data_IF_075721258652
#
_entry.id   IF_075721258652
#
_cell.length_a   1.000
_cell.length_b   1.000
_cell.length_c   1.000
_cell.angle_alpha   90.00
_cell.angle_beta   90.00
_cell.angle_gamma   90.00
#
_symmetry.space_group_name_H-M   'P 1'
#
loop_
_entity.id
_entity.type
_entity.pdbx_description
1 polymer ?
#
# COMPACT_ATOMS: atom_id res chain seq x y z
N UNK A 1 -8.56 7.22 26.24
CA UNK A 1 -7.85 8.23 25.56
C UNK A 1 -8.41 7.74 24.25
N UNK A 2 -9.09 8.95 23.10
CA UNK A 2 -9.86 8.41 21.72
C UNK A 2 -8.54 8.37 21.02
N UNK A 3 -8.21 7.72 20.34
CA UNK A 3 -6.88 7.04 19.00
C UNK A 3 -7.16 7.37 17.53
N UNK A 4 -6.58 7.05 17.00
CA UNK A 4 -6.85 7.24 15.54
C UNK A 4 -5.74 6.23 14.60
N UNK A 5 -6.26 5.89 13.47
CA UNK A 5 -5.35 4.94 12.92
C UNK A 5 -5.82 4.49 11.57
N UNK A 6 -5.22 4.53 10.43
CA UNK A 6 -6.00 4.79 8.56
C UNK A 6 -5.88 3.00 9.07
N UNK A 7 -6.94 2.41 8.25
CA UNK A 7 -7.33 1.31 7.96
C UNK A 7 -7.75 0.98 6.87
N UNK A 8 -7.41 0.03 5.51
CA UNK A 8 -7.83 -0.20 4.42
C UNK A 8 -9.15 -1.16 4.68
N UNK A 9 -10.09 -0.93 4.37
CA UNK A 9 -11.28 -2.23 4.04
C UNK A 9 -11.52 -2.18 2.99
N UNK A 10 -12.85 -2.66 2.51
CA UNK A 10 -14.06 -3.66 2.01
C UNK A 10 -13.05 -4.26 0.53
N UNK A 11 -13.84 -4.25 -0.42
CA UNK A 11 -13.02 -5.29 -1.93
C UNK A 11 -12.46 -3.72 -2.49
N UNK A 12 -12.72 -2.73 -2.69
CA UNK A 12 -12.05 -1.79 -3.37
C UNK A 12 -10.84 -1.11 -2.84
N UNK A 13 -10.47 -1.62 -1.58
CA UNK A 13 -9.38 -1.50 -0.92
C UNK A 13 -9.68 -0.01 -0.49
N UNK A 14 -10.84 0.51 0.46
CA UNK A 14 -10.74 2.35 0.72
C UNK A 14 -10.20 2.28 2.01
N UNK A 15 -9.48 3.37 2.02
CA UNK A 15 -8.74 4.13 3.32
C UNK A 15 -9.41 5.19 3.55
N UNK A 16 -9.82 5.06 5.03
CA UNK A 16 -10.45 5.97 5.87
C UNK A 16 -9.00 5.72 7.23
N UNK A 17 -9.68 7.28 7.90
CA UNK A 17 -9.33 7.12 9.45
C UNK A 17 -10.21 6.73 10.13
N UNK A 18 -10.06 5.90 10.85
CA UNK A 18 -10.95 5.45 12.44
C UNK A 18 -10.18 5.80 13.43
N UNK A 19 -11.23 6.11 14.32
CA UNK A 19 -11.45 6.22 15.85
C UNK A 19 -11.41 4.73 16.60
N UNK A 20 -10.81 5.05 17.87
CA UNK A 20 -10.79 3.67 19.06
C UNK A 20 -10.72 4.20 20.23
N UNK A 21 -10.83 3.67 21.09
CA UNK A 21 -10.23 3.76 22.52
C UNK A 21 -9.41 2.36 22.92
N UNK A 22 -9.29 1.67 21.48
CA UNK A 22 -8.32 0.50 21.88
C UNK A 22 -6.84 1.05 22.14
N UNK A 23 -5.83 0.36 23.07
CA UNK A 23 -4.35 0.63 22.87
C UNK A 23 -3.96 -0.73 22.12
N UNK A 24 -4.47 -1.90 21.88
CA UNK A 24 -3.92 -2.86 21.64
C UNK A 24 -3.61 -3.38 20.31
N UNK A 25 -4.43 -2.29 19.37
CA UNK A 25 -4.45 -2.46 17.81
C UNK A 25 -2.68 -2.41 17.31
N UNK A 26 -2.33 -3.27 16.91
CA UNK A 26 -1.13 -3.07 16.20
C UNK A 26 -1.29 -2.89 14.30
N UNK A 27 -0.64 -2.22 13.82
CA UNK A 27 -0.14 -2.18 11.95
C UNK A 27 -0.09 -3.68 11.68
N UNK A 28 -1.28 -4.11 10.39
CA UNK A 28 -1.21 -5.34 9.90
C UNK A 28 -2.42 -6.17 10.54
N UNK A 29 -2.85 -5.84 12.03
CA UNK A 29 -3.83 -6.26 12.77
C UNK A 29 -5.33 -5.98 11.49
N UNK A 30 -5.39 -7.32 11.56
CA UNK A 30 -7.41 -7.39 10.89
C UNK A 30 -8.15 -6.77 12.33
N UNK A 31 -9.24 -6.07 11.63
CA UNK A 31 -10.40 -5.49 12.70
C UNK A 31 -11.41 -5.28 12.06
N UNK A 32 -12.44 -5.33 12.72
CA UNK A 32 -14.02 -4.81 12.07
C UNK A 32 -14.26 -3.54 11.99
N UNK A 33 -14.47 -2.68 11.10
CA UNK A 33 -14.87 -1.33 11.55
C UNK A 33 -16.35 -0.81 11.24
N UNK A 34 -16.72 -0.08 11.38
CA UNK A 34 -18.43 0.69 10.64
C UNK A 34 -18.02 1.86 9.87
N UNK A 35 -18.75 1.77 8.45
CA UNK A 35 -18.54 2.85 7.20
C UNK A 35 -19.87 3.13 7.05
N UNK A 36 -20.40 4.12 6.29
CA UNK A 36 -21.38 4.11 5.38
C UNK A 36 -22.17 3.15 5.30
N UNK A 37 -21.14 2.09 4.29
CA UNK A 37 -21.87 0.25 3.71
C UNK A 37 -22.48 -0.21 5.18
N UNK A 38 -21.82 0.06 6.00
CA UNK A 38 -22.24 -1.15 7.65
C UNK A 38 -21.16 -1.60 8.03
N UNK A 39 -21.06 -3.09 8.89
CA UNK A 39 -19.28 -3.14 9.15
C UNK A 39 -18.72 -3.64 8.14
N UNK A 40 -17.38 -3.58 7.77
CA UNK A 40 -16.53 -4.12 7.46
C UNK A 40 -15.27 -4.87 7.87
N UNK A 41 -14.57 -5.89 7.52
CA UNK A 41 -13.51 -6.17 7.78
C UNK A 41 -12.49 -5.14 7.41
N UNK A 42 -12.21 -4.83 8.20
CA UNK A 42 -10.13 -3.94 7.84
C UNK A 42 -9.14 -4.60 8.35
N UNK A 43 -7.79 -3.68 7.69
CA UNK A 43 -6.54 -4.33 8.20
C UNK A 43 -6.12 -2.89 8.05
N UNK A 44 -5.44 -2.73 9.55
CA UNK A 44 -4.50 -1.50 10.11
C UNK A 44 -3.77 -1.01 9.06
N UNK A 45 -3.12 0.09 9.23
CA UNK A 45 -2.27 0.65 8.02
C UNK A 45 -0.97 1.05 9.07
N UNK A 46 -1.53 2.15 10.24
CA UNK A 46 -0.60 3.17 11.11
C UNK A 46 -0.87 2.65 12.00
N UNK A 47 0.12 3.11 13.16
CA UNK A 47 -0.09 2.94 14.18
C UNK A 47 -1.04 4.10 15.18
N UNK A 48 -1.40 3.60 16.58
CA UNK A 48 -1.86 4.23 16.88
C UNK A 48 -1.24 5.72 17.19
N UNK A 49 -2.42 6.83 16.46
CA UNK A 49 -2.06 8.18 17.08
C UNK A 49 -3.12 8.98 18.22
N UNK A 50 -2.46 9.98 18.79
CA UNK A 50 -3.67 10.39 19.86
C UNK A 50 -4.28 11.42 18.71
N UNK A 51 -5.65 11.60 18.57
CA UNK A 51 -6.54 12.69 17.97
C UNK A 51 -5.98 13.70 18.08
N UNK A 52 -5.25 14.57 16.87
CA UNK A 52 -5.14 15.74 16.61
C UNK A 52 -6.20 16.70 16.54
N UNK A 53 -6.61 17.75 17.38
CA UNK A 53 -7.48 18.62 17.59
C UNK A 53 -8.05 19.45 15.87
N UNK A 54 -6.76 19.67 14.96
CA UNK A 54 -7.39 19.80 13.38
C UNK A 54 -8.17 18.62 12.83
N UNK A 55 -8.17 17.67 13.24
CA UNK A 55 -9.20 16.90 12.82
C UNK A 55 -10.41 16.44 13.42
N UNK A 56 -11.90 16.92 12.77
CA UNK A 56 -12.93 16.58 13.18
C UNK A 56 -13.31 15.23 13.24
N UNK A 57 -13.83 15.25 14.64
CA UNK A 57 -14.51 13.91 15.03
C UNK A 57 -15.35 13.51 13.75
N UNK A 58 -16.27 13.90 13.37
CA UNK A 58 -17.24 13.33 11.87
C UNK A 58 -16.62 12.93 11.04
N UNK A 59 -15.33 13.25 10.71
CA UNK A 59 -14.29 12.77 9.40
C UNK A 59 -13.34 11.57 10.21
N UNK A 60 -13.77 10.93 11.44
CA UNK A 60 -13.65 9.92 12.15
C UNK A 60 -14.86 8.40 12.12
N UNK A 61 -14.37 7.34 11.23
CA UNK A 61 -15.55 6.00 11.72
C UNK A 61 -14.99 5.30 12.72
N UNK A 62 -15.98 4.37 13.19
CA UNK A 62 -15.40 3.24 14.22
C UNK A 62 -14.56 2.46 14.09
N UNK A 63 -13.54 1.94 14.68
CA UNK A 63 -13.17 0.63 14.80
C UNK A 63 -13.87 -0.46 15.90
N UNK A 64 -14.74 -1.18 15.79
CA UNK A 64 -15.41 -2.16 16.81
C UNK A 64 -14.46 -2.70 17.39
N UNK A 65 -14.05 -3.45 17.01
CA UNK A 65 -13.34 -4.50 17.59
C UNK A 65 -11.96 -5.15 16.79
N UNK A 66 -10.86 -6.02 17.41
CA UNK A 66 -10.45 -6.98 16.45
C UNK A 66 -11.20 -8.03 15.84
N UNK A 67 -10.57 -8.16 14.53
CA UNK A 67 -11.48 -9.44 14.06
C UNK A 67 -10.93 -11.14 14.53
N UNK A 68 -12.03 -11.79 14.56
CA UNK A 68 -11.82 -13.16 15.40
C UNK A 68 -11.69 -14.09 14.32
N UNK A 69 -10.91 -14.65 14.37
CA UNK A 69 -10.47 -16.32 13.68
C UNK A 69 -11.62 -16.56 12.60
N UNK A 70 -12.81 -16.49 13.57
CA UNK A 70 -13.73 -17.08 12.94
C UNK A 70 -14.63 -16.13 11.75
N UNK A 71 -14.28 -14.60 12.04
CA UNK A 71 -14.17 -13.75 10.99
C UNK A 71 -13.88 -13.89 9.81
N UNK A 72 -12.15 -14.17 10.12
CA UNK A 72 -11.82 -14.33 8.73
C UNK A 72 -12.01 -15.63 8.16
N UNK A 73 -11.99 -17.00 8.69
CA UNK A 73 -13.10 -18.23 8.13
C UNK A 73 -14.18 -17.39 7.47
N UNK A 74 -14.93 -16.85 8.23
CA UNK A 74 -16.26 -16.43 7.21
C UNK A 74 -15.99 -15.84 6.03
N UNK A 75 -15.12 -14.88 6.14
CA UNK A 75 -14.83 -14.01 4.89
C UNK A 75 -14.17 -14.97 3.97
N UNK A 76 -13.03 -15.52 4.19
CA UNK A 76 -12.39 -16.89 3.13
C UNK A 76 -13.53 -17.45 2.28
N UNK A 77 -14.40 -18.16 3.54
CA UNK A 77 -15.89 -19.00 2.71
C UNK A 77 -16.48 -18.16 1.69
N UNK A 78 -16.84 -16.66 2.11
CA UNK A 78 -17.62 -15.94 1.10
C UNK A 78 -17.06 -16.03 -0.49
N UNK A 79 -15.64 -15.43 0.20
CA UNK A 79 -15.01 -14.75 -1.08
C UNK A 79 -14.63 -16.17 -1.90
N UNK A 80 -14.55 -17.33 -1.39
CA UNK A 80 -14.08 -18.53 -2.40
C UNK A 80 -15.42 -19.51 -2.49
N UNK A 81 -16.73 -19.07 -2.10
CA UNK A 81 -17.47 -19.84 -2.35
C UNK A 81 -19.09 -19.39 -3.08
N UNK A 82 -19.37 -17.96 -1.92
CA UNK A 82 -20.61 -17.28 -2.35
C UNK A 82 -20.31 -16.53 -3.06
N UNK A 83 -19.17 -15.59 -3.52
CA UNK A 83 -19.39 -14.27 -4.30
C UNK A 83 -18.89 -15.41 -5.60
N UNK A 84 -18.43 -16.26 -6.07
CA UNK A 84 -18.57 -17.12 -7.39
C UNK A 84 -20.09 -17.52 -7.60
N UNK A 85 -20.56 -17.89 -6.79
CA UNK A 85 -21.98 -18.29 -6.70
C UNK A 85 -22.98 -17.19 -7.04
N UNK A 86 -22.49 -16.08 -6.62
CA UNK A 86 -23.44 -14.73 -6.85
C UNK A 86 -23.02 -14.27 -8.39
N UNK A 87 -21.87 -13.77 -8.79
CA UNK A 87 -21.72 -13.37 -9.67
C UNK A 87 -22.22 -14.57 -10.66
N UNK A 88 -22.37 -15.61 -10.48
CA UNK A 88 -22.92 -16.73 -11.91
C UNK A 88 -24.34 -15.97 -11.86
N UNK A 89 -24.66 -16.87 -10.89
CA UNK A 89 -26.21 -16.34 -10.67
C UNK A 89 -26.91 -14.88 -11.25
N UNK A 90 -26.13 -13.71 -11.52
CA UNK A 90 -26.39 -12.61 -11.82
C UNK A 90 -26.61 -12.70 -13.18
N UNK A 91 -24.97 -13.25 -13.59
CA UNK A 91 -24.88 -13.27 -15.11
C UNK A 91 -25.83 -13.72 -15.56
N UNK A 92 -26.59 -15.05 -15.31
CA UNK A 92 -27.48 -15.98 -15.88
C UNK A 92 -28.93 -15.04 -15.97
N UNK A 93 -29.07 -14.49 -14.76
CA UNK A 93 -30.22 -13.41 -14.73
C UNK A 93 -30.50 -12.37 -15.91
N UNK A 94 -29.28 -11.71 -16.02
CA UNK A 94 -28.70 -10.60 -16.76
C UNK A 94 -28.77 -11.22 -18.19
N UNK A 95 -28.30 -12.34 -18.56
CA UNK A 95 -28.02 -12.64 -19.67
C UNK A 95 -30.28 -13.41 -20.19
N UNK A 96 -30.90 -13.66 -19.24
CA UNK A 96 -32.72 -13.75 -19.22
C UNK A 96 -33.21 -12.71 -19.09
N UNK A 97 -32.61 -11.15 -18.84
CA UNK A 97 -33.47 -9.87 -18.73
C UNK A 97 -32.59 -9.73 -20.17
N UNK A 98 -31.95 -9.55 -20.67
CA UNK A 98 -31.31 -9.06 -22.19
C UNK A 98 -30.56 -8.18 -21.76
N UNK A 99 -30.03 -7.48 -21.08
CA UNK A 99 -29.63 -6.49 -19.90
C UNK A 99 -28.44 -5.99 -20.77
N UNK A 100 -28.05 -5.08 -21.09
CA UNK A 100 -26.73 -4.72 -21.62
C UNK A 100 -25.70 -4.05 -20.87
N UNK A 101 -25.57 -5.14 -19.53
CA UNK A 101 -24.06 -4.99 -18.67
C UNK A 101 -22.80 -5.96 -18.44
N UNK A 102 -22.10 -5.67 -18.19
CA UNK A 102 -20.87 -7.06 -17.59
C UNK A 102 -21.17 -6.95 -16.09
N UNK A 103 -21.54 -7.50 -15.49
CA UNK A 103 -21.33 -8.37 -13.92
C UNK A 103 -19.45 -8.23 -14.35
N UNK A 104 -19.24 -6.99 -12.93
CA UNK A 104 -17.72 -7.30 -12.87
C UNK A 104 -17.78 -8.15 -11.97
N UNK A 105 -18.09 -7.75 -10.51
CA UNK A 105 -17.83 -8.43 -9.00
C UNK A 105 -18.33 -8.22 -8.06
N UNK A 106 -18.83 -8.90 -7.27
CA UNK A 106 -19.43 -8.97 -5.90
C UNK A 106 -19.23 -8.88 -4.82
N UNK A 107 -19.28 -8.16 -3.58
CA UNK A 107 -19.17 -7.48 -2.15
C UNK A 107 -20.24 -7.75 -1.47
N UNK A 108 -19.81 -8.85 -0.40
CA UNK A 108 -20.29 -8.90 1.04
C UNK A 108 -20.22 -8.33 1.64
N UNK A 109 -20.77 -7.02 2.25
CA UNK A 109 -20.67 -6.24 3.31
C UNK A 109 -21.13 -7.61 4.60
N UNK A 110 -19.65 -7.08 5.39
CA UNK A 110 -19.57 -8.09 7.07
C UNK A 110 -20.66 -7.79 7.60
N UNK A 111 -21.20 -9.00 8.00
CA UNK A 111 -22.71 -8.88 8.64
C UNK A 111 -24.11 -9.27 7.95
N UNK A 112 -23.96 -9.79 6.48
CA UNK A 112 -24.30 -10.36 5.22
C UNK A 112 -26.10 -8.73 5.69
N UNK A 113 -25.71 -7.94 6.04
CA UNK A 113 -26.58 -6.83 5.64
C UNK A 113 -26.86 -6.40 4.09
N UNK A 114 -25.74 -6.08 3.17
CA UNK A 114 -25.99 -6.05 1.93
C UNK A 114 -25.01 -6.82 1.13
N UNK A 115 -25.62 -7.18 -0.48
CA UNK A 115 -25.00 -7.64 -1.35
C UNK A 115 -24.88 -6.75 -2.11
N UNK A 116 -23.74 -6.39 -2.30
CA UNK A 116 -23.12 -4.88 -3.55
C UNK A 116 -22.61 -5.88 -4.93
N UNK A 117 -23.53 -5.34 -6.07
CA UNK A 117 -23.02 -5.95 -7.06
C UNK A 117 -22.47 -4.62 -8.15
N UNK A 118 -20.53 -5.01 -8.41
CA UNK A 118 -20.65 -4.10 -9.07
C UNK A 118 -20.62 -4.44 -10.46
N UNK A 119 -20.52 -3.14 -11.56
CA UNK A 119 -21.16 -3.75 -13.10
C UNK A 119 -20.68 -1.99 -14.11
N UNK A 120 -20.52 -2.45 -14.94
CA UNK A 120 -19.74 -1.71 -16.36
C UNK A 120 -21.14 -1.96 -17.49
N UNK A 121 -21.46 -0.48 -18.09
CA UNK A 121 -22.17 -0.36 -18.84
C UNK A 121 -21.94 0.81 -19.53
N UNK A 122 -22.44 0.86 -21.18
CA UNK A 122 -21.76 1.71 -22.09
C UNK A 122 -23.03 3.21 -21.98
N UNK A 123 -24.73 2.05 -22.07
CA UNK A 123 -25.83 2.99 -21.87
C UNK A 123 -26.51 3.19 -20.41
N UNK A 124 -27.35 3.81 -20.04
CA UNK A 124 -28.31 3.57 -19.13
C UNK A 124 -29.28 1.96 -19.31
N UNK A 125 -29.06 1.70 -17.72
CA UNK A 125 -29.74 -0.07 -17.65
C UNK A 125 -31.01 0.42 -16.56
N UNK A 126 -32.20 0.37 -17.43
CA UNK A 126 -32.65 -0.30 -16.10
C UNK A 126 -32.72 -1.70 -15.82
N UNK A 127 -32.45 -1.56 -14.26
CA UNK A 127 -31.92 -3.04 -13.40
C UNK A 127 -32.96 -3.59 -12.71
N UNK A 128 -34.14 -2.31 -12.70
CA UNK A 128 -35.45 -2.73 -11.15
C UNK A 128 -35.41 -4.24 -11.43
N UNK A 129 -35.92 -4.82 -12.27
CA UNK A 129 -36.51 -6.87 -12.30
C UNK A 129 -35.18 -6.89 -11.86
N UNK A 130 -34.33 -6.99 -12.44
CA UNK A 130 -33.28 -7.52 -12.11
C UNK A 130 -32.92 -8.02 -10.49
N UNK A 131 -32.61 -6.56 -9.69
CA UNK A 131 -32.78 -6.08 -8.15
C UNK A 131 -33.98 -7.09 -7.51
N UNK A 132 -35.09 -7.52 -7.89
CA UNK A 132 -36.52 -8.14 -7.72
C UNK A 132 -35.39 -9.61 -7.21
N UNK A 133 -35.25 -10.09 -8.76
CA UNK A 133 -34.75 -11.53 -8.42
C UNK A 133 -33.70 -12.03 -7.75
N UNK A 134 -33.26 -10.96 -7.81
CA UNK A 134 -31.67 -11.25 -6.70
C UNK A 134 -32.07 -11.12 -5.44
N UNK A 135 -32.81 -9.96 -5.34
CA UNK A 135 -33.34 -10.18 -3.63
C UNK A 135 -34.07 -11.50 -3.04
N UNK A 136 -34.65 -12.21 -3.69
CA UNK A 136 -35.30 -13.30 -4.03
C UNK A 136 -34.24 -14.32 -4.02
N UNK A 137 -33.50 -14.47 -4.48
CA UNK A 137 -32.31 -14.98 -4.26
C UNK A 137 -31.67 -15.44 -3.24
N UNK A 138 -31.41 -14.17 -2.82
CA UNK A 138 -30.11 -13.89 -2.14
C UNK A 138 -31.02 -13.76 -0.93
N UNK A 139 -31.99 -13.62 -0.58
CA UNK A 139 -32.55 -12.99 0.64
C UNK A 139 -31.81 -11.92 1.50
N UNK A 140 -30.80 -10.83 0.70
CA UNK A 140 -30.41 -9.63 1.88
C UNK A 140 -30.89 -8.42 0.00
N UNK A 141 -30.49 -7.73 1.45
CA UNK A 141 -30.46 -6.11 0.43
C UNK A 141 -29.63 -6.20 -0.87
N UNK A 142 -29.83 -5.84 -2.06
CA UNK A 142 -29.35 -5.58 -3.03
C UNK A 142 -28.72 -4.24 -3.33
N UNK A 143 -27.47 -3.84 -3.78
CA UNK A 143 -27.15 -3.04 -4.20
C UNK A 143 -26.83 -3.10 -5.57
N UNK A 144 -26.83 -2.23 -6.81
CA UNK A 144 -26.25 -2.04 -7.79
C UNK A 144 -25.25 -1.17 -8.39
N UNK A 145 -24.25 -1.42 -8.28
CA UNK A 145 -23.08 0.22 -8.40
C UNK A 145 -22.50 0.05 -9.83
N UNK A 146 -23.03 0.95 -10.40
CA UNK A 146 -21.88 1.24 -11.62
C UNK A 146 -20.46 2.06 -11.01
N UNK A 147 -19.33 1.00 -12.03
CA UNK A 147 -18.21 1.37 -12.37
C UNK A 147 -17.64 1.96 -12.99
N UNK A 148 -16.39 2.75 -13.18
CA UNK A 148 -15.74 3.10 -14.29
C UNK A 148 -14.92 2.24 -15.03
N UNK A 149 -13.89 2.45 -15.71
CA UNK A 149 -12.99 1.45 -16.26
C UNK A 149 -11.52 1.55 -15.34
N UNK A 150 -11.37 2.55 -14.51
CA UNK A 150 -10.51 2.91 -13.37
C UNK A 150 -10.62 1.49 -12.18
N UNK A 151 -12.33 2.11 -11.82
CA UNK A 151 -12.67 1.29 -10.59
C UNK A 151 -12.65 -0.60 -10.73
N UNK A 152 -13.23 -0.64 -12.00
CA UNK A 152 -12.78 -2.03 -12.83
C UNK A 152 -11.65 -2.75 -12.95
N UNK A 153 -10.71 -2.18 -13.13
CA UNK A 153 -9.39 -2.30 -12.82
C UNK A 153 -8.81 -2.34 -11.70
N UNK A 154 -9.53 -1.79 -10.48
CA UNK A 154 -9.18 -1.79 -9.47
C UNK A 154 -9.55 -3.09 -8.47
N UNK A 155 -10.97 -3.53 -9.38
CA UNK A 155 -11.47 -4.43 -8.68
C UNK A 155 -11.33 -5.88 -9.16
N UNK A 156 -10.36 -5.91 -10.66
CA UNK A 156 -9.94 -7.12 -11.26
C UNK A 156 -8.33 -7.25 -11.15
N UNK A 157 -7.66 -5.72 -11.51
CA UNK A 157 -6.63 -5.73 -11.77
C UNK A 157 -5.05 -5.90 -10.66
N UNK A 158 -4.25 -6.77 -11.07
CA UNK A 158 -3.27 -7.11 -9.69
C UNK A 158 -2.29 -6.11 -10.23
N UNK A 159 -1.59 -6.31 -11.87
CA UNK A 159 -0.16 -5.23 -11.88
C UNK A 159 -0.56 -4.63 -12.86
N UNK A 160 0.36 -3.47 -12.67
CA UNK A 160 0.71 -2.44 -13.77
C UNK A 160 1.76 -2.67 -14.47
N UNK A 161 1.86 -1.88 -15.86
CA UNK A 161 2.80 -1.95 -16.74
C UNK A 161 4.11 -2.08 -16.03
N UNK A 162 4.77 -1.45 -14.87
CA UNK A 162 5.75 -1.23 -14.49
C UNK A 162 5.79 -2.68 -13.69
N UNK A 163 4.55 -3.87 -13.48
CA UNK A 163 5.10 -5.04 -12.94
C UNK A 163 4.61 -4.78 -11.31
N UNK A 164 4.25 -3.87 -10.93
CA UNK A 164 3.64 -3.21 -9.17
C UNK A 164 2.74 -3.31 -9.13
N UNK A 165 1.68 -3.75 -7.88
CA UNK A 165 0.21 -3.36 -8.13
C UNK A 165 -0.41 -2.16 -8.48
N UNK A 166 -1.11 -2.43 -8.59
CA UNK A 166 -1.96 -0.86 -9.63
C UNK A 166 -2.23 0.19 -8.74
N UNK A 167 -1.45 1.64 -8.87
CA UNK A 167 -1.21 2.53 -7.74
C UNK A 167 -2.80 2.58 -7.16
N UNK A 168 -3.89 2.72 -8.31
CA UNK A 168 -5.54 2.80 -7.92
C UNK A 168 -5.73 1.80 -6.89
N UNK A 169 -5.03 0.77 -6.55
CA UNK A 169 -5.48 -0.48 -5.53
C UNK A 169 -4.74 -0.11 -4.70
N UNK A 170 -3.20 0.24 -4.46
CA UNK A 170 -2.52 0.54 -3.20
C UNK A 170 -2.85 1.71 -2.86
N UNK A 171 -2.57 2.98 -3.49
CA UNK A 171 -2.01 4.48 -2.38
C UNK A 171 -3.29 5.21 -3.58
N UNK A 172 -3.34 5.43 -4.37
CA UNK A 172 -3.88 6.37 -5.74
C UNK A 172 -5.38 6.46 -5.19
N UNK A 173 -6.02 6.79 -4.42
CA UNK A 173 -7.99 6.56 -4.00
C UNK A 173 -8.18 7.57 -4.55
N UNK A 174 -7.97 8.53 -4.54
CA UNK A 174 -9.12 9.98 -4.94
C UNK A 174 -7.69 10.61 -6.32
N UNK A 175 -8.11 10.40 -7.25
CA UNK A 175 -7.53 10.56 -8.55
C UNK A 175 -8.64 11.64 -9.38
N UNK A 176 -7.72 12.81 -9.26
CA UNK A 176 -8.34 13.56 -10.08
C UNK A 176 -8.00 13.74 -11.61
N UNK A 177 -8.44 14.37 -12.55
CA UNK A 177 -8.14 14.30 -14.22
C UNK A 177 -7.23 14.32 -14.16
N UNK A 178 -6.50 13.18 -15.54
CA UNK A 178 -4.98 13.17 -16.00
C UNK A 178 -5.24 13.68 -17.56
N UNK A 179 -3.94 14.74 -17.65
CA UNK A 179 -4.23 15.38 -19.14
C UNK A 179 -2.49 15.06 -19.69
N UNK A 180 -3.21 15.15 -21.31
CA UNK A 180 -1.94 14.67 -21.90
C UNK A 180 -0.80 15.88 -21.79
N UNK A 181 -0.72 16.84 -20.99
CA UNK A 181 0.23 18.31 -20.74
C UNK A 181 1.14 17.34 -19.39
N UNK A 182 0.75 16.56 -18.81
CA UNK A 182 1.38 15.86 -17.80
C UNK A 182 2.40 14.83 -18.41
N UNK A 183 1.97 14.01 -19.02
CA UNK A 183 3.02 13.19 -19.81
C UNK A 183 3.95 14.05 -20.75
N UNK A 184 3.85 15.82 -21.40
CA UNK A 184 5.00 15.93 -21.86
C UNK A 184 6.07 16.69 -21.20
N UNK A 185 5.66 16.63 -20.06
CA UNK A 185 6.42 17.51 -19.13
C UNK A 185 7.24 16.76 -18.47
N UNK A 186 6.79 15.15 -18.24
CA UNK A 186 7.68 14.34 -17.85
C UNK A 186 8.53 13.69 -19.10
N UNK A 187 8.63 14.14 -19.73
CA UNK A 187 9.97 13.83 -21.31
C UNK A 187 9.09 11.98 -21.53
N UNK A 188 7.57 11.87 -21.47
CA UNK A 188 7.53 10.55 -22.22
C UNK A 188 6.95 10.67 -23.46
N UNK A 189 7.10 9.79 -23.80
CA UNK A 189 6.99 9.67 -25.15
C UNK A 189 5.76 9.45 -25.92
N UNK A 190 5.17 10.49 -26.66
CA UNK A 190 3.68 10.35 -26.67
C UNK A 190 2.61 9.32 -27.39
N UNK A 191 3.51 8.46 -27.46
CA UNK A 191 2.83 6.90 -27.61
C UNK A 191 2.04 5.97 -26.79
N UNK A 192 0.61 5.97 -27.68
CA UNK A 192 -0.59 5.69 -26.06
C UNK A 192 -0.39 4.79 -25.50
N UNK A 193 0.75 3.79 -25.97
CA UNK A 193 0.82 2.51 -25.47
C UNK A 193 1.70 2.51 -24.36
N UNK A 194 2.06 3.37 -24.39
CA UNK A 194 3.33 3.37 -23.36
C UNK A 194 3.03 4.41 -22.28
N UNK A 195 1.81 5.26 -22.44
CA UNK A 195 1.54 6.03 -21.49
C UNK A 195 0.29 5.68 -20.98
N UNK A 196 -0.81 5.03 -21.42
CA UNK A 196 -1.78 3.84 -21.14
C UNK A 196 -2.16 3.06 -19.94
N UNK A 197 -2.81 3.30 -18.77
CA UNK A 197 -2.84 2.17 -17.80
C UNK A 197 -3.70 1.23 -18.61
N UNK A 198 -3.42 0.12 -17.37
CA UNK A 198 -4.27 -1.39 -17.04
C UNK A 198 -6.02 -1.07 -17.95
N UNK A 199 -6.28 0.09 -17.04
CA UNK A 199 -8.14 0.66 -17.24
C UNK A 199 -8.39 1.04 -18.75
N UNK A 200 -6.82 1.37 -19.67
CA UNK A 200 -7.49 1.66 -20.72
C UNK A 200 -7.33 3.40 -20.69
N UNK A 201 -7.26 4.31 -19.65
CA UNK A 201 -6.90 5.62 -19.16
C UNK A 201 -5.54 6.08 -19.51
N UNK A 202 -5.21 7.22 -19.33
CA UNK A 202 -3.83 7.64 -18.96
C UNK A 202 -3.70 7.15 -17.30
N UNK A 203 -1.93 6.69 -17.19
CA UNK A 203 -1.01 6.44 -16.22
C UNK A 203 -1.60 7.47 -14.91
N UNK A 204 -1.74 6.59 -14.33
CA UNK A 204 -1.88 7.40 -12.48
C UNK A 204 -0.93 8.01 -12.45
N UNK A 205 0.44 7.57 -12.38
CA UNK A 205 1.76 7.81 -12.17
C UNK A 205 1.93 9.18 -12.18
N UNK A 206 1.60 9.62 -13.98
CA UNK A 206 1.64 11.30 -14.42
C UNK A 206 1.40 12.21 -13.52
N UNK A 207 0.40 12.42 -13.15
CA UNK A 207 -0.72 12.56 -12.11
C UNK A 207 0.57 12.89 -10.46
N UNK A 208 0.57 11.38 -10.24
CA UNK A 208 1.38 11.50 -8.45
C UNK A 208 2.50 12.38 -9.16
N UNK A 209 2.94 12.20 -9.78
CA UNK A 209 4.37 12.75 -10.39
C UNK A 209 4.63 14.19 -10.78
N UNK A 210 3.52 14.72 -11.03
CA UNK A 210 3.47 15.97 -11.95
C UNK A 210 3.61 17.39 -11.25
N UNK A 211 3.53 17.41 -9.69
CA UNK A 211 3.51 18.36 -8.85
C UNK A 211 5.12 18.57 -8.83
N UNK A 212 5.77 16.94 -8.38
CA UNK A 212 6.96 16.96 -8.30
C UNK A 212 8.02 18.10 -9.76
N UNK A 213 7.37 17.70 -10.82
CA UNK A 213 7.64 17.99 -12.03
C UNK A 213 7.55 19.78 -12.40
N UNK A 214 6.03 19.98 -12.48
CA UNK A 214 5.81 21.32 -11.71
C UNK A 214 7.00 22.19 -10.94
N UNK A 215 6.67 22.20 -9.94
CA UNK A 215 7.82 22.50 -8.87
C UNK A 215 9.28 22.61 -9.01
N UNK A 216 9.83 21.55 -10.04
CA UNK A 216 11.63 21.36 -10.18
C UNK A 216 11.36 22.67 -11.62
N UNK A 217 10.62 22.12 -12.47
CA UNK A 217 10.52 23.50 -13.63
C UNK A 217 10.77 24.51 -13.23
N UNK A 218 9.93 25.05 -12.43
CA UNK A 218 9.35 26.61 -11.95
C UNK A 218 10.60 27.04 -11.55
N UNK A 219 11.44 26.36 -10.77
CA UNK A 219 12.93 26.50 -10.29
C UNK A 219 14.23 26.26 -11.20
N UNK A 220 14.15 25.72 -12.28
CA UNK A 220 15.39 25.61 -13.43
C UNK A 220 15.16 25.87 -14.58
N UNK A 221 16.11 26.43 -14.37
CA UNK A 221 16.91 27.65 -15.08
C UNK A 221 16.52 27.19 -16.87
N UNK A 222 16.01 28.33 -17.56
CA UNK A 222 15.53 28.19 -19.32
C UNK A 222 16.46 27.01 -19.63
N UNK A 223 16.40 26.43 -20.98
CA UNK A 223 17.63 26.26 -22.13
C UNK A 223 17.90 27.62 -23.21
N UNK A 224 19.06 27.84 -23.20
CA UNK A 224 19.68 28.59 -23.69
C UNK A 224 20.07 29.81 -22.66
N UNK A 225 19.37 29.58 -21.37
CA UNK A 225 20.53 30.66 -20.08
C UNK A 225 21.65 29.83 -19.88
N UNK A 226 22.64 31.33 -19.89
CA UNK A 226 24.42 31.05 -19.53
C UNK A 226 24.91 31.42 -17.89
N UNK A 227 24.78 29.75 -17.83
CA UNK A 227 25.24 29.58 -16.46
C UNK A 227 26.77 29.70 -15.99
N UNK A 228 26.87 29.99 -14.76
CA UNK A 228 28.04 30.18 -13.91
C UNK A 228 28.27 28.86 -12.45
N UNK A 229 29.68 28.53 -13.07
CA UNK A 229 29.50 26.79 -11.79
C UNK A 229 30.96 26.98 -11.59
N UNK A 230 30.92 26.03 -10.57
CA UNK A 230 32.65 25.68 -9.96
C UNK A 230 33.00 25.38 -11.08
N UNK A 231 32.46 24.55 -12.23
CA UNK A 231 33.58 23.24 -13.16
C UNK A 231 33.77 24.42 -14.32
N UNK A 232 32.75 25.44 -14.49
CA UNK A 232 33.14 26.54 -15.72
C UNK A 232 31.68 27.13 -16.30
N UNK A 233 31.84 28.09 -16.99
CA UNK A 233 30.50 28.57 -17.42
C UNK A 233 30.14 28.15 -18.65
N UNK A 234 28.88 27.91 -19.32
CA UNK A 234 28.26 27.61 -19.79
C UNK A 234 26.66 27.70 -20.39
N UNK A 235 25.95 27.30 -21.46
CA UNK A 235 24.51 27.49 -21.84
C UNK A 235 24.20 26.06 -21.76
N UNK A 236 22.94 26.00 -21.02
CA UNK A 236 22.09 24.98 -21.13
C UNK A 236 21.49 24.36 -21.84
N UNK A 237 21.66 23.53 -22.34
CA UNK A 237 21.07 22.91 -23.55
C UNK A 237 20.01 21.39 -23.35
N UNK A 238 20.16 21.03 -21.86
CA UNK A 238 19.36 20.20 -21.25
C UNK A 238 19.01 20.23 -19.86
N UNK A 239 17.83 19.71 -19.24
CA UNK A 239 17.69 19.89 -18.35
C UNK A 239 17.26 18.16 -17.45
N UNK A 240 17.61 17.64 -16.40
CA UNK A 240 17.09 16.63 -15.69
C UNK A 240 16.31 17.13 -14.33
N UNK A 241 14.73 17.53 -14.47
CA UNK A 241 14.23 18.11 -13.30
C UNK A 241 13.97 16.82 -11.78
N UNK A 242 14.21 15.42 -12.21
CA UNK A 242 14.26 14.98 -10.75
C UNK A 242 15.25 15.10 -10.63
N UNK A 243 16.59 14.81 -11.08
CA UNK A 243 17.69 14.89 -10.11
C UNK A 243 18.21 16.23 -10.35
N UNK A 244 17.25 17.39 -10.48
CA UNK A 244 17.78 18.97 -10.38
C UNK A 244 19.12 19.39 -10.52
N UNK A 245 19.41 18.60 -12.49
CA UNK A 245 20.80 18.77 -12.64
C UNK A 245 20.82 19.49 -14.23
N UNK A 246 21.24 20.43 -14.73
CA UNK A 246 21.40 21.68 -15.92
C UNK A 246 22.95 20.45 -16.82
N UNK A 247 22.15 20.15 -17.77
CA UNK A 247 23.98 19.81 -18.98
C UNK A 247 23.82 21.30 -19.56
N UNK A 248 25.20 21.82 -19.61
CA UNK A 248 25.51 23.06 -19.70
C UNK A 248 26.49 22.64 -20.70
N UNK A 249 26.87 23.75 -21.96
CA UNK A 249 27.41 23.82 -23.21
C UNK A 249 28.48 24.59 -23.04
N UNK A 250 29.56 24.54 -23.24
CA UNK A 250 31.01 25.73 -23.14
C UNK A 250 30.38 26.55 -24.49
N UNK A 251 31.33 28.18 -24.59
CA UNK A 251 30.50 28.80 -24.82
C UNK A 251 32.31 28.62 -26.18
N UNK A 252 32.88 27.91 -26.11
CA UNK A 252 34.13 27.39 -26.73
C UNK A 252 33.45 25.89 -28.00
N UNK A 253 32.91 25.45 -27.58
CA UNK A 253 32.33 24.33 -28.03
C UNK A 253 32.83 23.27 -27.59
N UNK A 254 33.63 22.86 -26.72
CA UNK A 254 34.06 21.91 -25.93
C UNK A 254 33.17 20.95 -24.99
N UNK A 255 33.59 20.03 -24.81
CA UNK A 255 32.58 19.09 -23.50
C UNK A 255 31.74 19.41 -23.23
N UNK A 256 30.59 18.45 -23.11
CA UNK A 256 29.34 19.46 -22.24
C UNK A 256 29.43 18.69 -20.62
N UNK A 257 29.31 19.39 -19.77
CA UNK A 257 29.27 19.15 -18.55
C UNK A 257 27.80 19.41 -17.79
N UNK A 258 27.86 18.29 -16.79
CA UNK A 258 26.70 18.13 -16.06
C UNK A 258 27.09 19.07 -14.08
N UNK A 259 25.93 19.86 -13.91
CA UNK A 259 26.34 20.28 -12.85
C UNK A 259 24.62 20.71 -12.18
N UNK A 260 24.84 20.55 -10.52
CA UNK A 260 23.87 20.16 -10.16
C UNK A 260 23.15 21.71 -9.72
N UNK A 261 22.26 22.42 -9.62
CA UNK A 261 21.30 23.60 -9.56
C UNK A 261 21.88 24.03 -8.57
N UNK A 262 21.94 23.29 -7.43
CA UNK A 262 22.98 23.94 -5.84
C UNK A 262 23.94 24.29 -6.37
N UNK A 263 24.95 24.08 -6.84
CA UNK A 263 26.71 24.72 -7.32
C UNK A 263 26.15 25.57 -8.21
N UNK A 264 25.78 26.10 -9.00
CA UNK A 264 25.21 27.05 -9.81
C UNK A 264 25.10 28.69 -9.15
N UNK A 265 25.83 29.06 -9.74
CA UNK A 265 26.00 31.00 -8.95
C UNK A 265 25.19 31.57 -9.45
N UNK A 266 24.45 32.40 -9.27
CA UNK A 266 23.12 33.29 -9.74
C UNK A 266 22.47 33.02 -9.98
N UNK A 267 21.51 34.11 -9.85
CA UNK A 267 19.81 34.46 -9.83
C UNK A 267 19.96 34.47 -11.51
N UNK A 268 18.78 33.47 -12.03
CA UNK A 268 18.67 33.53 -13.57
C UNK A 268 18.43 35.39 -13.97
N UNK A 269 19.15 36.01 -14.71
CA UNK A 269 19.43 37.24 -15.37
C UNK A 269 18.47 36.17 -16.59
N UNK A 270 16.81 36.64 -16.27
CA UNK A 270 15.67 36.72 -17.56
C UNK A 270 16.38 37.53 -18.56
N UNK A 271 17.16 36.60 -19.56
CA UNK A 271 17.56 37.61 -20.76
C UNK A 271 16.25 36.74 -22.26
N UNK A 272 15.36 37.87 -22.03
CA UNK A 272 14.58 37.65 -23.84
C UNK A 272 15.52 37.59 -24.61
N UNK A 273 15.08 36.61 -25.49
CA UNK A 273 15.60 36.13 -26.73
C UNK A 273 14.88 34.76 -26.99
N UNK A 274 13.84 34.93 -27.65
CA UNK A 274 13.62 33.63 -28.76
C UNK A 274 14.08 34.07 -29.96
N UNK A 275 15.42 33.02 -30.36
CA UNK A 275 15.89 33.02 -31.46
C UNK A 275 15.33 31.43 -32.06
N UNK A 276 14.62 31.57 -33.42
CA UNK A 276 14.06 30.69 -33.98
C UNK A 276 13.04 29.59 -33.70
N UNK A 277 11.67 30.01 -33.40
CA UNK A 277 10.83 29.13 -34.16
C UNK A 277 10.07 30.41 -35.31
N UNK A 278 10.04 29.43 -36.13
CA UNK A 278 9.79 29.63 -37.55
C UNK A 278 7.87 29.51 -37.38
N UNK A 279 7.31 30.93 -37.48
CA UNK A 279 5.81 30.66 -37.92
C UNK A 279 5.46 32.18 -38.47
N UNK A 280 4.52 32.56 -39.47
CA UNK A 280 4.93 33.14 -40.54
C UNK A 280 3.55 34.44 -39.55
N UNK A 281 4.25 35.32 -39.74
CA UNK A 281 3.01 36.54 -39.11
C UNK A 281 2.88 37.24 -40.33
N UNK A 282 1.35 37.50 -40.21
CA UNK A 282 0.85 37.99 -41.43
C UNK A 282 -0.92 38.08 -40.35
N UNK A 283 -1.93 39.23 -39.97
CA UNK A 283 -1.58 40.59 -40.29
C UNK A 283 -2.70 41.34 -39.37
N UNK A 284 -2.65 42.54 -38.63
CA UNK A 284 -3.91 43.52 -38.21
C UNK A 284 -4.72 43.41 -37.55
N UNK A 285 -4.93 43.87 -36.73
CA UNK A 285 -6.02 44.32 -36.13
C UNK A 285 -6.68 45.37 -37.49
N UNK A 286 -7.34 46.42 -36.78
CA UNK A 286 -8.99 46.85 -36.05
C UNK A 286 -9.98 46.79 -36.80
N UNK A 287 -11.16 47.24 -36.19
CA UNK A 287 -11.67 47.44 -34.82
C UNK A 287 -13.17 47.11 -34.57
N UNK A 288 -13.41 47.19 -32.73
CA UNK A 288 -15.01 47.25 -32.27
C UNK A 288 -15.93 47.76 -33.25
N UNK A 289 -16.97 46.58 -33.02
CA UNK A 289 -18.01 47.40 -33.14
C UNK A 289 -19.57 46.58 -32.94
N UNK A 290 -20.21 47.64 -32.00
CA UNK A 290 -21.21 46.86 -31.10
C UNK A 290 -22.66 46.48 -32.11
N UNK A 291 -23.45 45.45 -31.73
CA UNK A 291 -24.59 44.97 -32.01
C UNK A 291 -26.04 44.43 -30.76
N UNK A 292 -26.71 44.84 -31.11
CA UNK A 292 -28.03 44.63 -29.86
C UNK A 292 -28.54 43.31 -30.60
N UNK A 293 -28.66 42.61 -29.25
CA UNK A 293 -30.14 41.95 -28.83
C UNK A 293 -30.49 40.58 -30.37
N UNK A 294 -30.75 39.61 -30.04
CA UNK A 294 -32.18 38.84 -29.34
C UNK A 294 -32.18 37.75 -29.25
N UNK A 295 -33.65 37.53 -28.14
CA UNK A 295 -33.39 35.54 -27.23
C UNK A 295 -34.43 34.81 -28.07
N UNK A 296 -34.46 33.73 -28.18
CA UNK A 296 -35.22 33.31 -27.13
C UNK A 296 -35.05 31.97 -26.47
N UNK A 297 -36.53 31.81 -25.46
CA UNK A 297 -36.75 30.64 -24.70
C UNK A 297 -35.70 29.85 -23.66
N UNK A 298 -36.19 30.16 -22.31
CA UNK A 298 -35.93 28.96 -21.33
C UNK A 298 -36.40 27.24 -21.81
N UNK A 299 -35.06 26.69 -21.02
CA UNK A 299 -35.85 25.03 -20.33
C UNK A 299 -34.51 24.74 -19.24
N UNK A 300 -35.29 24.87 -18.70
CA UNK A 300 -34.85 24.65 -16.81
C UNK A 300 -33.79 24.10 -16.37
N UNK A 301 -32.72 24.26 -15.80
CA UNK A 301 -31.99 23.07 -15.18
C UNK A 301 -31.80 23.32 -14.14
N UNK A 302 -31.46 21.96 -13.32
CA UNK A 302 -31.42 21.86 -11.61
C UNK A 302 -30.23 22.11 -10.93
N UNK A 303 -29.85 22.64 -10.03
CA UNK A 303 -29.30 23.10 -9.03
C UNK A 303 -27.49 22.70 -9.29
N UNK A 304 -26.47 23.66 -9.63
CA UNK A 304 -25.08 23.24 -9.23
C UNK A 304 -24.80 23.88 -7.99
N UNK A 305 -23.55 22.75 -6.98
CA UNK A 305 -22.91 23.07 -5.94
C UNK A 305 -21.95 24.06 -6.25
N UNK A 306 -22.26 24.27 -4.93
CA UNK A 306 -21.09 26.25 -5.19
C UNK A 306 -19.51 25.98 -5.23
N UNK A 307 -19.16 26.48 -6.05
CA UNK A 307 -17.44 27.16 -6.27
C UNK A 307 -16.70 27.38 -4.71
N UNK A 308 -15.66 26.68 -4.15
CA UNK A 308 -14.72 27.16 -3.82
C UNK A 308 -13.77 28.41 -4.37
N UNK A 309 -13.68 29.59 -4.30
CA UNK A 309 -12.64 30.20 -4.84
C UNK A 309 -12.61 31.53 -3.44
N UNK A 310 -12.17 31.87 -2.71
CA UNK A 310 -11.28 32.90 -2.17
C UNK A 310 -11.18 32.20 -0.29
N UNK A 311 -9.94 31.64 -0.48
CA UNK A 311 -9.01 31.83 1.10
C UNK A 311 -7.67 32.44 0.88
N UNK A 312 -7.08 33.73 1.70
CA UNK A 312 -5.81 34.15 1.40
C UNK A 312 -4.65 33.20 1.81
N UNK A 313 -3.52 33.56 0.96
CA UNK A 313 -2.28 32.67 0.98
C UNK A 313 -1.99 32.31 2.81
N UNK A 314 -1.66 31.23 2.90
CA UNK A 314 -0.94 30.86 4.29
C UNK A 314 0.13 30.91 3.96
N UNK A 315 0.97 31.58 4.73
CA UNK A 315 3.04 31.93 5.27
C UNK A 315 3.07 30.53 6.02
N UNK A 316 3.97 30.26 5.01
CA UNK A 316 4.95 28.74 6.40
C UNK A 316 6.05 29.43 6.36
N UNK A 317 6.17 29.89 7.71
CA UNK A 317 7.63 30.48 8.05
C UNK A 317 8.43 28.82 7.94
N UNK A 318 9.52 28.72 7.98
CA UNK A 318 10.58 27.96 7.87
C UNK A 318 10.83 27.78 9.74
N UNK A 319 10.62 26.09 10.29
CA UNK A 319 11.08 26.29 11.90
C UNK A 319 12.55 26.46 12.05
N UNK A 320 13.18 27.17 13.20
CA UNK A 320 14.62 27.12 12.97
C UNK A 320 15.21 26.05 13.70
N UNK A 321 16.77 25.80 12.82
CA UNK A 321 17.46 24.22 13.10
C UNK A 321 17.43 24.03 14.55
N UNK A 322 17.32 22.35 14.80
CA UNK A 322 17.70 21.98 16.13
C UNK A 322 19.22 21.90 15.80
N UNK A 323 19.31 22.04 17.12
CA UNK A 323 20.69 22.13 17.57
C UNK A 323 21.35 20.79 17.51
N UNK A 324 23.04 20.21 16.51
CA UNK A 324 23.68 18.97 17.07
C UNK A 324 23.56 18.45 18.19
N UNK A 325 22.55 16.73 18.46
CA UNK A 325 23.22 16.30 20.00
C UNK A 325 24.28 15.18 19.11
N UNK A 326 25.28 15.77 20.36
CA UNK A 326 26.45 14.61 20.04
C UNK A 326 26.22 13.21 20.35
N UNK A 327 26.40 11.60 19.90
CA UNK A 327 25.98 10.79 19.94
C UNK A 327 26.97 10.27 21.13
N UNK A 328 26.31 9.25 22.38
CA UNK A 328 26.39 8.93 23.79
C UNK A 328 27.34 7.73 23.37
N UNK A 329 28.51 7.78 23.49
CA UNK A 329 29.40 6.42 24.13
C UNK A 329 28.62 5.23 24.04
N UNK A 330 28.80 4.32 23.41
CA UNK A 330 28.62 2.81 23.80
C UNK A 330 28.51 2.14 25.34
N UNK A 331 27.97 2.26 26.00
CA UNK A 331 28.02 1.29 27.50
C UNK A 331 28.73 0.33 27.34
N UNK A 332 29.59 -0.30 28.57
CA UNK A 332 30.51 -1.23 28.46
C UNK A 332 29.19 -2.52 28.42
N UNK A 333 29.79 -3.55 28.01
CA UNK A 333 29.15 -5.39 28.30
C UNK A 333 29.14 -5.55 29.60
N UNK A 334 28.14 -5.86 30.36
CA UNK A 334 27.87 -6.37 31.43
C UNK A 334 28.55 -7.93 31.39
N UNK A 335 28.84 -8.30 32.82
CA UNK A 335 29.54 -9.42 32.45
C UNK A 335 28.62 -11.03 32.36
N UNK A 336 29.03 -12.07 31.63
CA UNK A 336 28.21 -12.90 31.61
C UNK A 336 27.95 -13.83 32.71
N UNK A 337 26.94 -13.42 33.00
CA UNK A 337 26.00 -14.76 34.66
C UNK A 337 25.71 -15.89 33.38
N UNK A 338 26.29 -17.12 33.55
CA UNK A 338 25.56 -18.38 33.80
C UNK A 338 24.12 -17.99 33.70
N UNK A 339 23.18 -17.49 32.72
CA UNK A 339 21.99 -18.39 33.57
C UNK A 339 21.46 -20.10 33.04
N UNK A 340 20.42 -20.37 33.85
CA UNK A 340 19.90 -21.70 34.38
C UNK A 340 19.19 -22.62 33.05
N UNK A 341 19.44 -23.39 32.57
CA UNK A 341 18.59 -24.13 31.87
C UNK A 341 17.12 -24.20 32.34
N UNK A 342 16.09 -23.82 31.86
CA UNK A 342 14.92 -23.76 32.01
C UNK A 342 14.45 -25.63 32.39
N UNK A 343 14.11 -25.79 33.56
CA UNK A 343 14.21 -27.09 34.00
C UNK A 343 12.65 -27.74 33.76
N UNK A 344 11.83 -28.38 32.34
CA UNK A 344 10.98 -28.49 31.99
C UNK A 344 10.48 -29.46 33.58
N UNK A 345 8.96 -29.15 33.42
CA UNK A 345 8.14 -29.62 35.25
C UNK A 345 8.31 -31.15 34.98
N UNK A 346 8.67 -32.01 35.98
CA UNK A 346 8.61 -33.26 35.68
C UNK A 346 7.71 -33.91 35.72
N UNK A 347 6.47 -33.36 36.12
CA UNK A 347 5.02 -33.77 35.58
C UNK A 347 4.67 -33.76 33.91
N UNK A 348 5.63 -32.79 33.71
CA UNK A 348 5.11 -32.72 32.10
C UNK A 348 5.98 -33.46 31.33
N UNK A 349 7.11 -33.70 31.72
CA UNK A 349 8.49 -34.36 31.08
C UNK A 349 7.82 -36.05 31.11
N UNK A 350 7.23 -36.49 32.08
CA UNK A 350 6.56 -38.02 32.32
C UNK A 350 5.65 -38.33 31.64
N UNK A 351 4.99 -37.54 31.17
CA UNK A 351 3.82 -36.88 29.85
C UNK A 351 4.21 -37.36 28.71
N UNK A 352 5.10 -36.55 28.60
CA UNK A 352 6.07 -36.37 27.25
C UNK A 352 6.66 -37.87 26.69
N UNK A 353 6.99 -38.66 27.92
CA UNK A 353 7.88 -40.05 27.58
C UNK A 353 6.44 -41.06 27.22
N UNK A 354 5.53 -41.11 28.04
CA UNK A 354 4.50 -41.95 27.61
C UNK A 354 4.00 -41.80 26.68
N UNK A 355 3.77 -40.29 25.51
CA UNK A 355 3.34 -40.67 24.51
C UNK A 355 3.77 -40.61 22.96
N UNK A 356 5.04 -41.45 23.44
CA UNK A 356 5.97 -41.71 22.08
C UNK A 356 5.56 -42.40 21.23
N UNK A 357 4.46 -43.32 21.72
CA UNK A 357 3.65 -44.21 20.04
C UNK A 357 3.05 -44.04 19.87
N UNK A 358 2.54 -42.89 19.65
CA UNK A 358 1.71 -42.61 18.27
C UNK A 358 1.24 -41.05 17.89
N UNK A 359 2.68 -40.66 17.22
CA UNK A 359 2.70 -39.60 15.99
C UNK A 359 0.95 -39.16 15.91
N UNK A 360 0.92 -37.71 16.37
CA UNK A 360 -0.60 -37.10 16.28
C UNK A 360 -1.79 -37.43 17.36
N UNK A 361 -1.21 -36.52 18.64
CA UNK A 361 -2.30 -36.30 19.44
C UNK A 361 -2.16 -34.97 20.40
N UNK A 362 -2.61 -33.70 20.16
CA UNK A 362 -2.83 -32.18 21.27
C UNK A 362 -2.94 -33.52 22.82
N UNK A 363 -2.08 -33.06 23.92
CA UNK A 363 -2.15 -33.10 25.21
C UNK A 363 -2.64 -32.06 25.82
N UNK A 364 -4.22 -31.82 26.21
CA UNK A 364 -4.81 -30.80 26.99
C UNK A 364 -4.89 -30.52 28.47
N UNK A 365 -5.15 -29.47 28.48
CA UNK A 365 -5.65 -28.59 29.68
C UNK A 365 -5.76 -27.37 29.05
N UNK A 366 -6.82 -26.10 29.97
CA UNK A 366 -6.44 -24.92 29.68
C UNK A 366 -5.52 -23.93 30.31
N UNK A 367 -4.32 -24.13 29.37
CA UNK A 367 -2.95 -23.56 29.32
C UNK A 367 -2.33 -23.84 28.43
N UNK A 368 -1.09 -23.36 28.22
CA UNK A 368 -0.40 -23.82 27.11
C UNK A 368 -0.34 -25.24 26.56
N UNK A 369 -0.28 -25.01 25.61
CA UNK A 369 0.09 -26.43 24.51
C UNK A 369 1.38 -26.19 24.07
N UNK A 370 2.04 -27.77 24.03
CA UNK A 370 3.25 -28.05 23.56
C UNK A 370 2.68 -29.06 22.20
N UNK A 371 3.53 -28.70 21.08
CA UNK A 371 3.22 -29.06 19.49
C UNK A 371 4.27 -30.04 19.25
N UNK A 372 4.61 -31.19 19.20
CA UNK A 372 5.71 -32.16 18.21
C UNK A 372 6.36 -31.26 16.86
N UNK A 373 7.72 -30.53 17.04
CA UNK A 373 8.32 -30.16 15.77
C UNK A 373 8.88 -31.43 14.46
N UNK A 374 10.24 -31.92 15.16
CA UNK A 374 10.66 -32.82 14.52
C UNK A 374 11.84 -33.79 15.16
N UNK A 375 12.31 -34.58 15.26
CA UNK A 375 13.32 -34.79 15.60
C UNK A 375 15.04 -33.87 15.61
N UNK A 376 15.91 -33.51 16.27
CA UNK A 376 17.17 -33.13 16.29
C UNK A 376 17.89 -33.67 15.37
N UNK A 377 17.92 -35.11 14.94
CA UNK A 377 18.67 -35.84 13.83
C UNK A 377 17.92 -35.12 12.39
N UNK A 378 17.09 -34.76 12.46
CA UNK A 378 16.34 -33.97 10.96
C UNK A 378 16.74 -32.40 10.72
N UNK A 379 17.65 -31.85 11.70
CA UNK A 379 17.71 -30.40 11.30
C UNK A 379 19.35 -30.20 11.34
N UNK A 380 20.29 -30.65 10.37
CA UNK A 380 21.78 -30.62 10.34
C UNK A 380 22.09 -28.93 10.72
N UNK A 381 23.32 -28.93 11.42
CA UNK A 381 23.76 -27.76 11.89
C UNK A 381 23.94 -26.84 11.25
N UNK A 382 23.71 -25.32 11.33
CA UNK A 382 22.85 -24.39 10.13
C UNK A 382 22.11 -24.39 8.92
N UNK A 383 21.56 -25.45 9.19
CA UNK A 383 20.60 -25.59 8.45
C UNK A 383 18.87 -25.38 8.97
N UNK A 384 17.96 -25.23 8.17
CA UNK A 384 16.34 -24.87 9.22
C UNK A 384 15.52 -26.07 8.30
N UNK A 385 14.39 -26.01 9.15
CA UNK A 385 13.81 -27.33 8.85
C UNK A 385 12.14 -26.38 8.88
N UNK A 386 11.13 -26.40 8.03
CA UNK A 386 9.84 -25.47 7.51
C UNK A 386 8.75 -26.69 8.44
N UNK A 387 8.19 -26.36 9.41
CA UNK A 387 6.74 -27.10 10.16
C UNK A 387 5.67 -26.37 9.66
N UNK A 388 4.41 -26.68 9.60
CA UNK A 388 3.48 -26.42 9.62
C UNK A 388 2.99 -26.85 10.96
N UNK A 389 1.75 -25.62 11.83
CA UNK A 389 1.38 -26.25 12.77
C UNK A 389 -0.40 -26.17 12.44
N UNK A 390 -0.83 -26.71 11.55
CA UNK A 390 -2.27 -26.20 11.16
C UNK A 390 -2.86 -24.86 11.42
N UNK A 391 -1.60 -24.21 10.54
CA UNK A 391 -2.28 -22.67 10.43
C UNK A 391 -0.82 -21.68 10.62
N UNK A 392 0.04 -21.25 11.38
CA UNK A 392 1.25 -20.69 11.61
C UNK A 392 2.55 -21.30 11.07
N UNK A 393 2.85 -21.60 9.96
CA UNK A 393 4.33 -21.65 9.54
C UNK A 393 5.24 -21.51 10.32
N UNK A 394 6.24 -22.59 11.34
CA UNK A 394 6.93 -21.80 11.93
C UNK A 394 8.27 -22.47 11.12
N UNK A 395 9.90 -21.80 11.37
CA UNK A 395 10.73 -22.08 10.64
C UNK A 395 11.73 -22.56 12.12
N UNK A 396 12.37 -23.57 12.12
CA UNK A 396 13.44 -24.43 13.11
C UNK A 396 14.75 -24.13 12.93
N UNK A 397 15.53 -23.42 13.64
CA UNK A 397 17.04 -23.18 13.09
C UNK A 397 17.66 -23.78 13.99
N UNK A 398 18.67 -24.48 13.57
CA UNK A 398 20.02 -25.51 13.98
C UNK A 398 21.27 -24.78 14.49
N UNK A 399 21.21 -23.93 15.18
CA UNK A 399 22.36 -22.95 15.89
C UNK A 399 23.27 -23.73 16.87
N UNK A 400 24.70 -23.95 16.57
CA UNK A 400 25.76 -25.22 17.01
C UNK A 400 24.75 -25.78 18.20
N UNK A 401 23.74 -26.74 17.66
CA UNK A 401 23.31 -27.58 18.66
C UNK A 401 22.32 -26.97 19.59
N UNK A 402 21.63 -25.47 19.36
CA UNK A 402 20.80 -24.94 19.41
C UNK A 402 19.72 -24.65 18.92
N UNK A 403 18.30 -25.38 19.15
CA UNK A 403 16.84 -25.18 18.34
C UNK A 403 16.39 -23.84 18.44
N UNK A 404 16.58 -22.71 17.56
CA UNK A 404 15.80 -21.58 17.66
C UNK A 404 13.76 -21.91 16.56
N UNK A 405 13.44 -21.89 16.83
CA UNK A 405 11.94 -21.31 16.60
C UNK A 405 11.39 -19.67 16.61
N UNK A 406 11.52 -19.94 15.07
CA UNK A 406 10.67 -18.07 14.55
C UNK A 406 9.39 -18.54 13.60
N UNK A 407 8.57 -17.69 13.60
CA UNK A 407 7.63 -17.61 12.21
C UNK A 407 8.32 -17.30 11.09
N UNK A 408 7.49 -18.54 9.85
CA UNK A 408 8.09 -19.08 8.42
C UNK A 408 7.92 -17.78 8.15
N UNK A 409 7.19 -16.32 8.54
CA UNK A 409 6.60 -15.57 7.49
C UNK A 409 7.39 -13.92 7.65
N UNK A 410 8.58 -13.95 6.65
CA UNK A 410 8.98 -12.71 7.02
C UNK A 410 8.22 -11.20 7.28
N UNK A 411 8.68 -10.46 8.36
CA UNK A 411 8.36 -9.29 8.67
C UNK A 411 7.65 -8.19 7.69
N UNK A 412 8.66 -8.71 6.52
CA UNK A 412 8.33 -7.98 5.79
C UNK A 412 7.48 -7.75 4.50
N UNK A 413 7.39 -8.61 3.61
CA UNK A 413 6.08 -8.95 2.78
C UNK A 413 5.97 -10.85 3.17
N UNK A 414 6.32 -11.38 4.05
CA UNK A 414 5.49 -13.12 4.18
C UNK A 414 6.75 -14.01 3.46
N UNK A 415 7.97 -13.41 3.21
CA UNK A 415 8.79 -14.47 2.58
C UNK A 415 9.11 -15.48 4.03
N UNK A 416 9.40 -16.93 2.97
CA UNK A 416 9.68 -18.17 3.83
C UNK A 416 11.39 -17.62 4.22
N UNK A 417 11.37 -17.47 5.60
CA UNK A 417 12.78 -17.44 6.62
C UNK A 417 13.16 -19.04 6.36
N UNK A 418 12.50 -20.10 7.00
CA UNK A 418 12.90 -21.20 6.73
C UNK A 418 14.02 -21.89 5.47
N UNK A 419 13.64 -20.95 4.71
CA UNK A 419 14.32 -21.32 3.21
C UNK A 419 15.32 -20.15 2.90
N UNK A 420 16.01 -19.35 3.98
CA UNK A 420 16.58 -18.10 4.11
C UNK A 420 17.80 -18.86 4.10
N UNK A 421 19.21 -18.18 3.93
CA UNK A 421 20.61 -18.53 3.97
C UNK A 421 20.43 -17.90 5.18
N UNK A 422 21.29 -19.27 6.45
CA UNK A 422 21.48 -19.07 7.61
C UNK A 422 23.01 -18.92 7.98
N UNK A 423 23.28 -17.56 8.86
CA UNK A 423 24.98 -17.37 8.77
C UNK A 423 24.67 -17.34 10.99
N UNK A 424 25.21 -17.69 11.19
CA UNK A 424 25.37 -17.74 12.89
C UNK A 424 24.11 -17.87 13.03
N UNK A 425 24.01 -16.73 13.87
CA UNK A 425 22.55 -15.92 13.99
C UNK A 425 21.49 -15.38 13.49
N UNK A 426 22.06 -14.89 11.91
CA UNK A 426 21.28 -14.12 11.06
C UNK A 426 20.41 -14.94 10.25
N UNK A 427 19.59 -14.87 9.57
CA UNK A 427 18.95 -15.81 8.34
C UNK A 427 18.39 -14.86 7.51
N UNK A 428 18.57 -15.08 6.43
CA UNK A 428 18.78 -13.45 5.33
C UNK A 428 17.02 -14.45 4.53
N UNK A 429 16.04 -13.31 4.68
CA UNK A 429 15.03 -14.12 3.88
C UNK A 429 14.95 -13.82 2.43
N UNK A 430 14.89 -14.64 1.28
CA UNK A 430 14.95 -14.95 0.20
C UNK A 430 14.44 -13.86 -0.87
N UNK A 431 13.57 -13.65 -0.87
CA UNK A 431 12.65 -12.80 -1.25
C UNK A 431 13.45 -11.33 -1.49
N UNK A 432 13.75 -10.82 -0.44
CA UNK A 432 14.22 -9.35 -0.28
C UNK A 432 15.40 -9.27 0.74
N UNK A 433 16.56 -10.14 0.80
CA UNK A 433 17.61 -10.07 1.49
C UNK A 433 17.21 -8.99 2.93
N UNK A 434 16.52 -9.53 3.77
CA UNK A 434 16.11 -8.21 5.01
C UNK A 434 16.50 -9.80 5.76
N UNK A 435 17.50 -9.38 7.16
CA UNK A 435 18.56 -10.37 7.97
C UNK A 435 17.36 -10.26 9.05
N UNK A 436 17.14 -11.42 9.71
CA UNK A 436 16.19 -11.65 10.90
C UNK A 436 17.42 -12.48 12.01
N UNK A 437 18.03 -11.95 13.20
CA UNK A 437 18.09 -12.42 14.46
C UNK A 437 17.00 -13.82 14.75
N UNK A 438 17.18 -15.56 14.22
CA UNK A 438 16.67 -16.39 14.86
C UNK A 438 16.67 -16.61 16.50
N UNK A 439 17.29 -16.16 17.49
CA UNK A 439 17.21 -15.99 18.54
C UNK A 439 16.47 -15.23 19.28
N UNK A 440 16.11 -14.07 18.68
CA UNK A 440 15.53 -12.91 19.06
C UNK A 440 13.65 -12.73 18.40
N UNK A 441 14.12 -12.83 17.02
CA UNK A 441 13.03 -12.70 16.06
C UNK A 441 13.29 -11.39 15.33
N UNK A 442 14.67 -10.71 15.80
CA UNK A 442 14.23 -9.12 15.63
C UNK A 442 14.86 -8.93 14.07
N UNK A 443 14.20 -8.29 13.07
CA UNK A 443 14.99 -7.69 12.19
C UNK A 443 16.39 -7.03 12.16
N UNK A 444 17.40 -7.34 11.61
CA UNK A 444 18.57 -6.60 11.76
C UNK A 444 18.86 -5.16 10.66
N UNK A 445 17.74 -5.46 9.32
CA UNK A 445 17.57 -4.92 8.65
C UNK A 445 17.42 -3.94 8.38
N UNK A 446 15.94 -3.57 9.16
CA UNK A 446 15.49 -2.09 9.56
C UNK A 446 14.81 -2.48 10.77
N UNK A 447 14.91 -1.30 11.80
CA UNK A 447 14.72 -0.81 13.11
C UNK A 447 13.31 -1.25 13.46
N UNK A 448 12.49 -1.84 14.48
CA UNK A 448 11.04 -1.94 14.08
C UNK A 448 10.55 -3.00 14.15
N UNK A 449 10.92 -3.51 12.84
CA UNK A 449 10.05 -5.26 12.95
C UNK A 449 11.06 -6.04 13.54
N UNK A 450 10.05 -7.14 13.42
CA UNK A 450 10.15 -8.11 14.15
C UNK A 450 9.04 -9.71 13.59
N UNK A 451 9.69 -11.11 13.86
CA UNK A 451 8.67 -12.28 13.71
C UNK A 451 8.66 -12.52 14.92
N UNK A 452 7.28 -13.06 15.22
CA UNK A 452 7.53 -14.13 16.42
C UNK A 452 8.69 -15.25 16.89
N UNK A 453 9.12 -14.92 18.08
CA UNK A 453 9.63 -16.06 18.30
C UNK A 453 8.88 -17.01 19.24
N UNK A 454 8.85 -18.19 19.28
CA UNK A 454 8.56 -19.38 19.89
C UNK A 454 9.24 -20.13 21.02
N UNK A 455 9.04 -20.57 22.21
CA UNK A 455 9.67 -21.38 22.83
C UNK A 455 9.68 -22.59 22.72
N UNK A 456 11.31 -23.39 22.92
CA UNK A 456 11.65 -24.73 22.42
C UNK A 456 11.78 -25.57 23.41
N UNK A 457 11.33 -26.48 23.52
CA UNK A 457 11.39 -27.36 24.71
C UNK A 457 12.07 -28.66 23.77
N UNK A 458 13.01 -29.99 24.38
CA UNK A 458 13.28 -30.84 23.57
C UNK A 458 13.20 -32.49 24.68
N UNK A 459 12.34 -33.44 24.58
CA UNK A 459 12.49 -34.81 25.08
C UNK A 459 13.70 -35.65 24.68
N UNK A 460 14.27 -35.94 25.00
CA UNK A 460 15.38 -37.06 24.44
C UNK A 460 15.44 -36.45 23.13
N UNK A 461 15.48 -37.13 21.77
CA UNK A 461 15.40 -36.30 20.38
C UNK A 461 14.50 -35.68 19.80
N UNK A 462 13.12 -35.68 20.48
CA UNK A 462 11.80 -34.70 19.81
C UNK A 462 12.27 -33.34 20.39
N UNK A 463 11.98 -32.42 19.57
CA UNK A 463 11.33 -31.32 19.50
C UNK A 463 10.38 -30.63 19.61
N UNK A 464 9.96 -30.24 20.84
CA UNK A 464 8.36 -29.43 21.09
C UNK A 464 8.33 -27.76 20.64
N UNK A 465 7.49 -27.59 20.22
CA UNK A 465 7.09 -25.91 20.50
C UNK A 465 5.77 -25.60 21.37
N UNK A 466 5.95 -24.51 22.05
CA UNK A 466 4.92 -23.91 23.10
C UNK A 466 4.53 -22.86 22.15
N UNK A 467 2.83 -23.42 21.85
CA UNK A 467 2.20 -22.82 21.08
C UNK A 467 0.94 -21.69 21.77
#
# INVERSE_FOLDING_TARGET
>A
MAFYTSVRYGKMRMVARFKTDREDLRVRDRCVVRTDRGKELGEVLTPLQPIPEAIPPESLWDVLRRASPEDMVNVDRLDKESVPRAIKTCKEIVQKLNLQMKVTDVDYVYGGERLIFYFTSESRVDFRELVRLLAHEFRTRIELKQVGARDEARLIGDAGHCGLTLCCRSHLKELGGITMDMAKIQKHTADPSKITGRCGKLLCCLRYEYTTYTDSRDVMPQRGTRLESKKGVGIVVDQNLLLREVTLQPPDGGDRFIVKLDEVNGAAAAVAGCNGCDTPKGGSTPPAATIVAEAPAEAAAPAAPMSVADAPPIKITRPPEAPRQERPRPAPRPPQERRPETKIDSAVQRRMEQDTRTATRAVGGMGTMWLGLAKKSEIEQGKALVVDLGGPKVAVFNVDGVYHVISNECGHQGGPLGEGKLEGFSVVCPWHQWKFDVTTGNCLSVGGSSVRKYEVGAVGDDLFVKV
#
